data_IF_463893361842
#
_entry.id   IF_463893361842
#
_cell.length_a   1.000
_cell.length_b   1.000
_cell.length_c   1.000
_cell.angle_alpha   90.00
_cell.angle_beta   90.00
_cell.angle_gamma   90.00
#
_symmetry.space_group_name_H-M   'P 1'
#
loop_
_entity.id
_entity.type
_entity.pdbx_description
1 polymer ?
#
# COMPACT_ATOMS: atom_id res chain seq x y z
N UNK A 1 -27.24 13.50 14.42
CA UNK A 1 -26.20 14.63 14.91
C UNK A 1 -25.81 14.75 13.45
N UNK A 2 -25.16 15.93 13.38
CA UNK A 2 -24.56 17.36 11.92
C UNK A 2 -23.47 16.54 11.61
N UNK A 3 -22.94 16.62 10.42
CA UNK A 3 -22.07 15.80 9.32
C UNK A 3 -21.44 17.91 8.61
N UNK A 4 -20.48 17.20 8.86
CA UNK A 4 -19.81 17.95 7.19
C UNK A 4 -19.08 17.52 6.12
N UNK A 5 -20.43 17.43 4.84
CA UNK A 5 -19.89 16.78 3.41
C UNK A 5 -18.46 17.40 2.92
N UNK A 6 -18.04 16.38 1.79
CA UNK A 6 -16.27 17.00 1.41
C UNK A 6 -17.35 18.06 0.75
N UNK A 7 -18.52 18.91 0.29
CA UNK A 7 -18.89 19.71 -0.33
C UNK A 7 -18.77 21.12 0.37
N UNK A 8 -18.67 20.64 2.12
CA UNK A 8 -18.75 21.70 2.81
C UNK A 8 -20.20 21.60 3.35
N UNK A 9 -21.10 21.23 2.73
CA UNK A 9 -22.29 21.49 3.52
C UNK A 9 -22.83 20.62 4.51
N UNK A 10 -23.84 21.05 5.35
CA UNK A 10 -24.56 20.43 6.56
C UNK A 10 -24.85 19.22 6.29
N UNK A 11 -24.74 18.09 6.21
CA UNK A 11 -25.47 16.33 6.49
C UNK A 11 -25.59 16.39 7.73
N UNK A 12 -26.87 15.66 7.73
CA UNK A 12 -27.46 14.20 9.17
C UNK A 12 -27.12 13.02 9.11
N UNK A 13 -26.74 12.49 10.26
CA UNK A 13 -27.13 11.07 10.20
C UNK A 13 -27.31 10.84 11.58
N UNK A 14 -27.87 9.51 12.06
CA UNK A 14 -27.92 8.91 13.20
C UNK A 14 -26.75 9.00 13.58
N UNK A 15 -26.69 8.54 15.25
CA UNK A 15 -25.36 8.66 15.71
C UNK A 15 -24.77 6.17 15.52
N UNK A 16 -25.77 5.71 15.33
CA UNK A 16 -25.83 4.57 15.03
C UNK A 16 -25.91 4.19 13.39
N UNK A 17 -25.29 5.40 12.39
CA UNK A 17 -25.28 5.33 11.13
C UNK A 17 -23.73 5.43 10.98
N UNK A 18 -22.94 6.38 11.76
CA UNK A 18 -21.59 6.40 11.97
C UNK A 18 -20.61 5.50 12.90
N UNK A 19 -19.51 5.14 11.79
CA UNK A 19 -18.28 4.80 12.56
C UNK A 19 -17.71 5.82 12.92
N UNK A 20 -16.30 5.57 13.69
CA UNK A 20 -15.11 6.02 14.09
C UNK A 20 -14.13 5.52 13.26
N UNK A 21 -13.53 5.93 12.36
CA UNK A 21 -12.57 5.54 11.31
C UNK A 21 -11.36 6.26 12.02
N UNK A 22 -9.69 5.28 11.61
CA UNK A 22 -9.04 5.74 12.16
C UNK A 22 -8.15 6.81 11.05
N UNK A 23 -7.07 6.99 11.09
CA UNK A 23 -6.60 8.55 10.33
C UNK A 23 -5.91 7.69 9.19
N UNK A 24 -5.45 5.77 9.53
CA UNK A 24 -4.85 5.00 8.35
C UNK A 24 -6.20 5.16 7.50
N UNK A 25 -7.30 4.73 7.78
CA UNK A 25 -8.30 4.67 6.99
C UNK A 25 -9.11 5.61 6.06
N UNK A 26 -8.54 7.05 6.69
CA UNK A 26 -9.09 7.65 6.17
C UNK A 26 -8.09 8.13 4.91
N UNK A 27 -6.67 7.59 5.14
CA UNK A 27 -5.38 7.33 4.10
C UNK A 27 -5.90 7.04 2.78
N UNK A 28 -6.48 5.76 3.38
CA UNK A 28 -5.97 4.62 2.29
C UNK A 28 -7.43 5.08 1.25
N UNK A 29 -8.46 5.33 2.31
CA UNK A 29 -10.18 5.90 1.96
C UNK A 29 -9.67 6.63 0.77
N UNK A 30 -8.80 7.95 0.99
CA UNK A 30 -8.51 9.05 -0.33
C UNK A 30 -7.46 8.41 -1.56
N UNK A 31 -7.28 7.11 -1.50
CA UNK A 31 -6.86 6.67 -2.78
C UNK A 31 -7.92 6.02 -3.05
N UNK A 32 -9.05 5.52 -3.02
CA UNK A 32 -10.16 4.48 -3.40
C UNK A 32 -9.43 3.11 -2.79
N UNK A 33 -9.06 2.76 -1.88
CA UNK A 33 -8.03 1.43 -1.45
C UNK A 33 -9.07 1.52 -0.05
N UNK A 34 -8.75 -0.20 0.18
CA UNK A 34 -8.94 -0.42 1.28
C UNK A 34 -7.35 -0.70 2.50
N UNK A 35 -8.06 -0.46 3.84
CA UNK A 35 -6.09 -0.45 4.14
C UNK A 35 -5.22 -1.73 3.90
N UNK A 36 -4.07 -1.20 3.55
CA UNK A 36 -3.48 -2.35 2.80
C UNK A 36 -3.79 -2.80 1.81
N UNK A 37 -4.31 -2.83 0.99
CA UNK A 37 -4.76 -2.70 -0.32
C UNK A 37 -3.39 -2.32 -1.08
N UNK A 38 -2.32 -2.99 -0.86
CA UNK A 38 -1.54 -2.56 -2.31
C UNK A 38 -1.81 -3.29 -4.24
N UNK A 39 -1.09 -2.39 -5.14
CA UNK A 39 -1.32 -2.79 -6.35
C UNK A 39 -0.05 -2.85 -6.97
N UNK A 40 0.30 -3.51 -7.92
CA UNK A 40 1.13 -3.38 -8.66
C UNK A 40 1.40 -2.46 -9.11
N UNK A 41 2.99 -1.31 -9.03
CA UNK A 41 3.08 -0.31 -9.33
C UNK A 41 3.60 0.49 -8.08
N UNK A 42 3.23 0.79 -6.97
CA UNK A 42 3.23 1.03 -5.89
C UNK A 42 4.11 0.76 -5.05
N UNK A 43 5.25 2.03 -4.99
CA UNK A 43 6.32 2.42 -4.64
C UNK A 43 5.81 1.97 -2.62
N UNK A 44 6.97 0.65 -2.25
CA UNK A 44 6.56 0.24 -0.83
C UNK A 44 7.79 0.73 -0.18
N UNK A 45 8.45 0.84 0.83
CA UNK A 45 9.16 0.79 1.54
C UNK A 45 9.01 -1.34 2.34
N UNK A 46 9.99 -2.30 2.16
CA UNK A 46 10.04 -3.59 2.96
C UNK A 46 10.37 -2.85 4.63
N UNK A 47 9.34 -3.63 4.90
CA UNK A 47 9.97 -3.86 6.89
C UNK A 47 10.37 -4.67 7.45
N UNK A 48 10.58 -6.17 6.40
CA UNK A 48 11.48 -7.01 6.94
C UNK A 48 10.68 -8.45 6.96
N UNK A 49 10.55 -9.73 6.84
CA UNK A 49 10.15 -10.75 6.95
C UNK A 49 10.50 -11.74 8.09
N UNK A 50 10.30 -12.80 8.73
CA UNK A 50 11.02 -13.20 9.77
C UNK A 50 11.19 -14.62 9.26
N UNK A 51 10.63 -15.00 8.60
CA UNK A 51 10.88 -16.16 7.47
C UNK A 51 11.96 -15.73 6.46
N UNK A 52 12.19 -16.66 5.80
CA UNK A 52 13.43 -16.67 4.24
C UNK A 52 12.57 -15.68 3.43
N UNK A 53 13.45 -14.62 2.97
CA UNK A 53 12.81 -13.97 1.85
C UNK A 53 13.89 -12.89 1.15
N UNK A 54 13.87 -12.66 -0.04
CA UNK A 54 15.16 -12.29 -0.97
C UNK A 54 15.75 -10.87 -0.31
N UNK A 55 14.47 -9.91 0.35
CA UNK A 55 15.18 -8.91 0.81
C UNK A 55 15.41 -8.64 2.00
N UNK A 56 15.95 -9.81 2.93
CA UNK A 56 15.78 -9.51 4.18
C UNK A 56 17.60 -9.35 4.71
N UNK A 57 18.20 -9.28 3.94
CA UNK A 57 19.64 -8.31 4.06
C UNK A 57 19.33 -7.06 3.80
N UNK A 58 18.29 -6.56 3.00
CA UNK A 58 18.41 -5.18 3.34
C UNK A 58 16.93 -4.85 3.23
N UNK A 59 16.61 -5.01 5.09
CA UNK A 59 15.45 -4.13 5.32
C UNK A 59 15.57 -2.81 5.42
N UNK A 60 14.06 -2.41 5.25
CA UNK A 60 14.05 -0.72 5.45
C UNK A 60 14.10 -0.21 3.32
N UNK A 61 14.75 -0.83 2.65
CA UNK A 61 14.53 -0.63 0.95
C UNK A 61 12.95 -0.30 0.11
N UNK A 62 13.37 0.63 0.00
CA UNK A 62 12.60 1.20 -1.00
C UNK A 62 12.57 0.78 -2.63
N UNK A 63 10.97 -0.44 -2.82
CA UNK A 63 11.38 -0.97 -4.27
C UNK A 63 10.01 -0.67 -4.94
N UNK A 64 9.53 -1.53 -5.66
CA UNK A 64 8.35 -1.41 -6.26
C UNK A 64 7.40 -3.08 -6.34
N UNK A 65 6.20 -2.74 -6.08
CA UNK A 65 5.25 -4.11 -6.15
C UNK A 65 5.29 -4.61 -7.41
N UNK A 66 6.06 -5.29 -8.18
CA UNK A 66 5.83 -6.08 -9.51
C UNK A 66 4.50 -7.18 -10.08
N UNK A 67 4.12 -7.28 -9.17
CA UNK A 67 2.94 -8.67 -9.46
C UNK A 67 2.08 -8.39 -7.83
N UNK A 68 0.72 -8.91 -7.49
CA UNK A 68 -0.28 -8.76 -6.51
C UNK A 68 -0.86 -10.29 -6.25
N UNK A 69 -0.30 -11.37 -7.20
CA UNK A 69 -1.27 -13.00 -7.54
C UNK A 69 -0.56 -14.26 -6.61
N UNK A 70 -0.12 -13.78 -5.53
CA UNK A 70 0.51 -14.45 -4.74
C UNK A 70 -0.86 -14.95 -3.84
N UNK A 71 -0.70 -16.49 -3.11
CA UNK A 71 -1.79 -16.69 -2.16
C UNK A 71 -1.51 -16.70 -0.88
N UNK A 72 -0.83 -16.57 -0.08
CA UNK A 72 -0.03 -16.36 0.92
C UNK A 72 0.17 -14.93 1.50
N UNK A 73 1.35 -15.03 0.19
CA UNK A 73 2.24 -13.78 0.58
C UNK A 73 1.94 -12.89 -1.02
N UNK A 74 0.19 -12.02 -1.26
CA UNK A 74 0.18 -11.58 -2.47
C UNK A 74 0.85 -10.77 -2.93
N UNK A 75 2.03 -10.23 -2.32
CA UNK A 75 2.95 -9.21 -3.37
C UNK A 75 4.14 -9.67 -3.44
N UNK A 76 4.55 -9.51 -5.07
CA UNK A 76 5.92 -10.03 -5.23
C UNK A 76 6.38 -8.63 -5.24
N UNK A 77 7.42 -7.99 -4.60
CA UNK A 77 8.55 -6.98 -4.81
C UNK A 77 9.65 -7.38 -5.90
N UNK A 78 9.75 -6.09 -6.69
CA UNK A 78 10.93 -5.83 -7.69
C UNK A 78 12.39 -6.26 -6.66
N UNK A 79 13.23 -7.03 -7.62
CA UNK A 79 14.57 -7.05 -7.08
C UNK A 79 14.95 -6.08 -7.44
N UNK A 80 16.32 -5.26 -6.33
CA UNK A 80 16.60 -4.39 -7.17
C UNK A 80 18.32 -5.04 -7.43
N UNK A 81 18.79 -4.26 -8.74
CA UNK A 81 19.88 -4.71 -9.62
C UNK A 81 21.24 -4.96 -8.45
N UNK A 82 21.56 -4.76 -7.32
CA UNK A 82 22.31 -5.02 -6.38
C UNK A 82 22.20 -5.99 -5.56
N UNK A 83 20.52 -6.54 -5.35
CA UNK A 83 20.34 -7.75 -4.55
C UNK A 83 20.87 -9.14 -5.58
N UNK A 84 21.59 -9.72 -4.76
CA UNK A 84 21.51 -11.21 -5.51
C UNK A 84 21.29 -12.05 -4.67
N UNK A 85 19.86 -12.45 -4.42
CA UNK A 85 19.36 -13.24 -3.41
C UNK A 85 18.71 -14.81 -4.36
N UNK A 86 18.82 -15.95 -3.85
CA UNK A 86 18.33 -17.21 -4.64
C UNK A 86 16.47 -17.29 -4.16
N UNK A 87 16.15 -16.30 -3.27
CA UNK A 87 15.26 -16.22 -2.43
C UNK A 87 13.92 -15.53 -3.22
N UNK A 88 12.73 -15.56 -3.17
CA UNK A 88 11.84 -14.83 -4.02
C UNK A 88 11.48 -13.76 -2.71
N UNK A 89 10.77 -12.62 -3.30
CA UNK A 89 10.14 -11.43 -2.94
C UNK A 89 9.18 -11.53 -2.23
N UNK A 90 8.14 -12.33 -2.00
CA UNK A 90 7.10 -12.85 -1.78
C UNK A 90 7.02 -12.18 -0.78
N UNK A 91 5.44 -11.18 -0.12
CA UNK A 91 5.55 -10.53 0.89
C UNK A 91 3.99 -10.45 1.25
N UNK A 92 3.65 -10.02 2.60
CA UNK A 92 2.00 -9.66 2.89
C UNK A 92 2.26 -8.19 3.09
N UNK A 93 0.95 -7.54 3.73
CA UNK A 93 0.99 -6.16 3.59
C UNK A 93 1.64 -5.65 4.73
N UNK A 94 1.43 -6.55 5.88
CA UNK A 94 2.07 -5.79 7.49
C UNK A 94 3.88 -5.96 7.31
N UNK A 95 4.45 -6.79 6.35
CA UNK A 95 5.42 -6.08 5.83
C UNK A 95 6.12 -5.30 5.31
N UNK A 96 4.75 -4.60 5.22
CA UNK A 96 5.19 -3.27 4.06
C UNK A 96 4.82 -2.20 4.78
N UNK A 97 5.45 -0.97 3.69
CA UNK A 97 5.02 0.59 4.06
C UNK A 97 4.59 1.03 2.92
N UNK A 98 3.65 2.07 2.69
CA UNK A 98 2.97 2.42 1.05
C UNK A 98 3.74 3.92 1.62
N UNK A 99 4.71 3.94 0.23
CA UNK A 99 5.44 5.21 0.19
C UNK A 99 4.95 6.45 -1.22
N UNK A 100 4.57 5.77 -2.01
CA UNK A 100 3.88 6.37 -3.31
C UNK A 100 2.76 5.25 -3.64
N UNK A 101 1.36 5.90 -3.94
CA UNK A 101 0.67 4.67 -4.85
C UNK A 101 0.91 5.60 -6.13
N UNK A 102 0.66 4.20 -6.94
CA UNK A 102 0.62 4.17 -8.32
C UNK A 102 -0.24 4.94 -8.88
N UNK A 103 -1.46 5.40 -8.21
CA UNK A 103 -2.35 6.33 -8.95
C UNK A 103 -1.09 7.46 -8.82
N UNK A 104 -0.27 7.69 -8.46
CA UNK A 104 -0.07 9.14 -7.95
C UNK A 104 1.42 9.29 -9.54
N UNK A 105 1.49 7.99 -10.15
CA UNK A 105 2.13 8.49 -11.13
C UNK A 105 1.83 8.81 -12.06
N UNK A 106 2.41 10.20 -13.05
CA UNK A 106 2.41 10.99 -13.76
C UNK A 106 2.81 10.37 -15.15
N UNK A 107 1.91 9.50 -16.26
CA UNK A 107 2.63 8.78 -17.70
C UNK A 107 2.83 10.42 -18.28
N UNK A 108 3.76 10.80 -18.88
CA UNK A 108 4.26 12.09 -19.72
C UNK A 108 4.19 11.25 -21.46
N UNK A 109 3.29 11.31 -22.06
CA UNK A 109 4.06 10.83 -23.86
C UNK A 109 4.47 12.26 -24.15
N UNK A 110 5.72 11.73 -24.31
CA UNK A 110 6.65 12.57 -24.73
C UNK A 110 6.54 12.45 -26.69
N UNK A 111 5.92 13.80 -27.16
CA UNK A 111 5.17 13.72 -28.42
C UNK A 111 6.79 13.77 -29.13
#
# INVERSE_FOLDING_TARGET
MTIKRQDGKKGYAKPDQLEKVTDEEVKWAALGRKVGEFKAGDTVRFLGRSTIHGLNEHVGIITTIERTDGEFSPYRLSEPDFVDSKYDTWTSPEELELIAPVESVVNLRVA
#
